data_IF_493173698176
#
_entry.id   IF_493173698176
#
_cell.length_a   1.000
_cell.length_b   1.000
_cell.length_c   1.000
_cell.angle_alpha   90.00
_cell.angle_beta   90.00
_cell.angle_gamma   90.00
#
_symmetry.space_group_name_H-M   'P 1'
#
loop_
_entity.id
_entity.type
_entity.pdbx_description
1 polymer ?
#
# COMPACT_ATOMS: atom_id res chain seq x y z
N UNK A 1 0.86 -12.51 22.74
CA UNK A 1 0.88 -10.96 23.42
C UNK A 1 1.93 -10.47 22.25
N UNK A 2 2.03 -8.94 22.63
CA UNK A 2 2.52 -7.93 22.19
C UNK A 2 3.66 -7.74 23.76
N UNK A 3 4.87 -7.23 23.27
CA UNK A 3 5.69 -6.70 24.74
C UNK A 3 6.52 -5.56 23.72
N UNK A 4 7.77 -5.02 24.45
CA UNK A 4 8.89 -4.66 24.53
C UNK A 4 9.71 -5.11 24.87
N UNK A 5 10.98 -5.03 24.18
CA UNK A 5 12.36 -4.75 24.29
C UNK A 5 13.25 -3.81 24.19
N UNK A 6 14.41 -3.37 25.21
CA UNK A 6 15.24 -2.39 25.77
C UNK A 6 16.05 -2.83 25.72
N UNK A 7 17.79 -2.20 25.01
CA UNK A 7 18.91 -2.19 25.79
C UNK A 7 19.18 -0.85 26.16
N UNK A 8 19.79 -0.47 27.18
CA UNK A 8 19.79 0.62 27.61
C UNK A 8 20.52 1.79 26.55
N UNK A 9 19.59 2.58 26.78
CA UNK A 9 20.55 3.50 25.42
C UNK A 9 20.07 3.31 23.85
N UNK A 10 19.87 2.28 23.83
CA UNK A 10 18.98 1.93 22.47
C UNK A 10 17.31 1.89 22.60
N UNK A 11 16.93 2.55 20.97
CA UNK A 11 15.56 2.81 20.65
C UNK A 11 14.73 1.79 21.39
N UNK A 12 13.31 1.14 21.80
CA UNK A 12 12.92 0.35 22.46
C UNK A 12 12.10 -0.76 21.01
N UNK A 13 12.58 -1.97 21.00
CA UNK A 13 11.74 -2.67 19.96
C UNK A 13 10.24 -3.57 20.66
N UNK A 14 9.34 -3.51 19.36
CA UNK A 14 8.20 -4.16 19.16
C UNK A 14 8.23 -5.86 19.93
N UNK A 15 7.75 -6.20 20.71
CA UNK A 15 7.77 -7.98 20.14
C UNK A 15 6.56 -8.63 19.75
N UNK A 16 6.69 -9.46 19.07
CA UNK A 16 5.32 -9.85 18.44
C UNK A 16 5.22 -11.87 18.73
N UNK A 17 4.60 -12.57 19.23
CA UNK A 17 4.36 -13.94 18.27
C UNK A 17 5.10 -14.43 17.73
N UNK A 18 6.26 -15.28 17.90
CA UNK A 18 7.43 -15.96 17.11
C UNK A 18 8.69 -14.80 16.91
N UNK A 19 8.54 -13.77 17.49
CA UNK A 19 10.05 -12.83 17.63
C UNK A 19 10.88 -13.88 18.37
N UNK A 20 12.19 -13.81 17.94
CA UNK A 20 13.32 -14.40 18.70
C UNK A 20 14.31 -12.76 19.01
N UNK A 21 14.64 -12.58 20.64
CA UNK A 21 15.98 -11.74 20.81
C UNK A 21 16.94 -12.53 21.23
N UNK A 22 18.07 -12.12 20.70
CA UNK A 22 19.18 -12.97 21.38
C UNK A 22 19.66 -11.45 22.29
N UNK A 23 19.94 -12.33 22.94
CA UNK A 23 20.85 -11.06 24.04
C UNK A 23 22.13 -11.06 24.72
N UNK A 24 23.21 -10.61 24.16
CA UNK A 24 24.82 -10.91 24.43
C UNK A 24 25.01 -10.51 25.89
N UNK A 25 26.56 -10.89 26.17
CA UNK A 25 26.85 -11.38 27.81
C UNK A 25 27.15 -9.52 28.07
N UNK A 26 26.80 -9.55 29.40
CA UNK A 26 26.84 -7.42 29.56
C UNK A 26 25.92 -6.89 29.36
N UNK A 27 25.16 -6.89 28.56
CA UNK A 27 23.82 -6.08 28.17
C UNK A 27 22.58 -5.67 28.93
N UNK A 28 22.69 -4.56 29.40
CA UNK A 28 21.54 -4.15 30.27
C UNK A 28 20.52 -3.63 29.45
N UNK A 29 19.52 -4.59 30.06
CA UNK A 29 17.90 -4.36 28.76
C UNK A 29 16.68 -4.60 29.82
N UNK A 30 15.87 -4.23 29.45
CA UNK A 30 14.45 -4.63 30.04
C UNK A 30 13.89 -5.34 28.85
N UNK A 31 12.26 -5.92 29.36
CA UNK A 31 11.52 -6.51 28.61
C UNK A 31 10.33 -6.56 29.59
N UNK A 32 8.87 -6.42 28.71
CA UNK A 32 7.66 -6.03 29.38
C UNK A 32 6.29 -6.42 28.58
N UNK A 33 5.08 -6.42 29.21
CA UNK A 33 4.00 -6.23 28.22
C UNK A 33 3.80 -4.64 27.29
N UNK A 34 3.25 -4.89 26.48
CA UNK A 34 3.47 -3.36 26.08
C UNK A 34 1.76 -2.88 26.57
N UNK A 35 1.11 -1.54 26.68
CA UNK A 35 0.38 -1.28 27.95
C UNK A 35 -0.79 -2.00 27.63
N UNK A 36 -1.37 -2.33 26.38
CA UNK A 36 -2.72 -2.99 25.86
C UNK A 36 -2.84 -4.22 25.49
N UNK A 37 -1.52 -4.89 25.82
CA UNK A 37 -1.59 -6.57 25.72
C UNK A 37 -1.05 -7.06 26.40
N UNK A 38 -1.19 -8.66 27.16
CA UNK A 38 -0.85 -9.48 27.51
C UNK A 38 0.96 -9.84 26.73
N UNK A 39 1.67 -10.24 27.50
CA UNK A 39 2.95 -10.71 26.94
C UNK A 39 3.41 -11.82 27.93
N UNK A 40 3.85 -13.14 26.86
CA UNK A 40 4.79 -14.26 27.44
C UNK A 40 5.70 -14.50 26.49
N UNK A 41 6.86 -14.60 27.03
CA UNK A 41 7.76 -15.09 26.43
C UNK A 41 8.54 -16.14 27.18
N UNK A 42 9.41 -17.18 26.47
CA UNK A 42 10.59 -18.33 26.66
C UNK A 42 11.93 -17.65 27.02
N UNK A 43 12.35 -17.47 27.83
CA UNK A 43 14.03 -17.29 28.46
C UNK A 43 14.62 -18.60 27.86
N UNK A 44 15.86 -18.59 27.31
CA UNK A 44 16.32 -20.06 26.79
C UNK A 44 17.66 -19.32 27.69
N UNK A 45 18.63 -19.95 28.38
CA UNK A 45 19.73 -19.61 29.30
C UNK A 45 20.89 -19.99 28.37
N UNK A 46 22.04 -19.67 27.40
CA UNK A 46 22.96 -20.74 27.16
C UNK A 46 24.00 -21.26 28.24
N UNK A 47 24.73 -22.00 28.49
CA UNK A 47 25.16 -22.30 29.67
C UNK A 47 24.98 -21.84 31.02
N UNK A 48 24.10 -22.49 31.50
CA UNK A 48 23.14 -21.75 32.62
C UNK A 48 24.42 -21.98 34.28
N UNK A 49 25.49 -22.78 34.08
CA UNK A 49 26.11 -23.06 34.95
C UNK A 49 27.51 -22.01 35.15
N UNK A 50 27.45 -21.10 34.21
CA UNK A 50 28.24 -19.86 33.90
C UNK A 50 27.57 -18.45 33.40
N UNK A 51 26.51 -18.53 33.31
CA UNK A 51 25.60 -17.19 33.26
C UNK A 51 25.23 -16.75 34.69
N UNK A 52 25.34 -15.54 34.40
CA UNK A 52 24.38 -14.95 36.27
C UNK A 52 23.62 -13.53 35.60
N UNK A 53 22.26 -13.73 35.58
CA UNK A 53 21.74 -12.92 35.72
C UNK A 53 21.03 -11.74 37.11
N UNK A 54 21.58 -10.61 36.47
CA UNK A 54 21.63 -9.10 37.78
C UNK A 54 20.62 -8.51 37.51
N UNK A 55 19.35 -8.48 38.46
CA UNK A 55 18.41 -7.89 38.73
C UNK A 55 18.56 -6.50 38.78
N UNK A 56 18.57 -5.12 38.17
CA UNK A 56 18.97 -3.71 38.46
C UNK A 56 17.03 -3.19 38.61
N UNK A 57 17.35 -1.90 38.83
CA UNK A 57 16.02 -0.98 39.53
C UNK A 57 14.73 -1.47 38.25
N UNK A 58 14.31 -1.49 38.80
CA UNK A 58 12.52 -1.49 37.93
C UNK A 58 12.76 -0.27 36.51
N UNK A 59 12.27 -0.43 35.48
CA UNK A 59 12.03 0.44 34.51
C UNK A 59 11.22 1.32 35.20
N UNK A 60 11.29 2.78 35.42
CA UNK A 60 10.56 4.28 35.80
C UNK A 60 9.06 4.33 34.76
N UNK A 61 8.02 4.40 35.46
CA UNK A 61 6.66 4.51 34.47
C UNK A 61 7.22 5.46 33.35
N UNK A 62 7.97 6.70 33.52
CA UNK A 62 8.52 7.74 32.61
C UNK A 62 9.15 6.95 31.45
N UNK A 63 10.30 6.52 31.49
CA UNK A 63 10.95 5.23 30.70
C UNK A 63 10.13 4.50 29.88
N UNK A 64 9.18 3.42 30.54
CA UNK A 64 8.26 2.83 30.08
C UNK A 64 7.57 3.68 29.17
N UNK A 65 6.61 4.42 29.40
CA UNK A 65 5.53 5.23 28.94
C UNK A 65 6.39 5.80 27.17
N UNK A 66 7.76 6.37 27.58
CA UNK A 66 8.34 7.00 26.50
C UNK A 66 8.81 5.84 25.64
N UNK A 67 9.24 4.65 26.34
CA UNK A 67 10.00 3.34 25.39
C UNK A 67 8.57 2.82 24.36
N UNK A 68 7.22 2.51 25.22
CA UNK A 68 6.21 2.25 24.68
C UNK A 68 5.17 3.03 23.97
N UNK A 69 5.55 4.06 24.32
CA UNK A 69 4.67 5.83 23.15
C UNK A 69 4.84 4.97 21.87
N UNK A 70 3.17 4.52 21.34
CA UNK A 70 2.99 3.93 20.25
C UNK A 70 3.48 5.31 19.51
N UNK A 71 4.16 5.25 18.18
CA UNK A 71 4.47 6.57 17.45
C UNK A 71 3.76 7.56 17.30
N UNK A 72 2.14 6.89 16.64
CA UNK A 72 1.08 7.78 16.48
C UNK A 72 0.45 8.24 17.81
N UNK A 73 0.56 8.13 18.92
CA UNK A 73 0.10 8.16 20.29
C UNK A 73 0.77 9.34 20.65
N UNK A 74 -0.58 10.50 20.61
CA UNK A 74 0.03 12.29 20.43
C UNK A 74 -1.44 12.71 21.28
N UNK A 75 -1.59 13.65 21.96
CA UNK A 75 -2.76 14.69 21.85
C UNK A 75 -3.00 14.95 21.19
N UNK A 76 -4.65 14.70 20.71
CA UNK A 76 -5.22 15.44 19.75
C UNK A 76 -6.07 14.01 18.88
N UNK A 77 -5.25 13.08 18.75
CA UNK A 77 -5.70 12.15 17.95
C UNK A 77 -6.49 10.99 18.78
N UNK A 78 -7.79 10.70 17.56
CA UNK A 78 -9.23 9.69 18.23
C UNK A 78 -7.60 8.49 18.41
N UNK A 79 -8.34 7.49 19.09
CA UNK A 79 -8.36 6.34 19.39
C UNK A 79 -8.26 5.39 18.04
N UNK A 80 -9.65 5.69 17.58
CA UNK A 80 -9.49 4.88 16.30
C UNK A 80 -8.15 5.46 14.36
N UNK A 81 -7.81 6.84 14.87
CA UNK A 81 -6.99 6.72 14.18
C UNK A 81 -5.34 6.71 14.41
N UNK A 82 -4.89 6.65 15.93
CA UNK A 82 -3.92 5.70 16.50
C UNK A 82 -4.10 4.67 16.33
N UNK A 83 -5.16 3.89 16.33
CA UNK A 83 -5.07 2.06 15.82
C UNK A 83 -4.74 1.92 14.63
N UNK A 84 -5.41 3.09 13.60
CA UNK A 84 -5.50 2.70 11.87
C UNK A 84 -3.96 3.29 11.73
N UNK A 85 -3.52 4.26 12.01
CA UNK A 85 -2.22 4.47 12.43
C UNK A 85 -0.98 3.45 12.14
N UNK A 86 -1.04 3.03 13.23
CA UNK A 86 -0.29 1.95 13.81
C UNK A 86 -0.45 0.65 13.06
N UNK A 87 -1.74 0.24 12.41
CA UNK A 87 -1.92 -0.68 11.89
C UNK A 87 -1.34 -0.54 10.37
N UNK A 88 -1.00 0.27 9.83
CA UNK A 88 -0.36 1.03 8.39
C UNK A 88 0.94 1.34 8.69
N UNK A 89 1.59 1.76 9.55
CA UNK A 89 3.29 1.95 10.07
C UNK A 89 3.52 1.76 11.45
N UNK A 90 3.48 0.43 11.45
CA UNK A 90 3.70 -0.11 12.86
C UNK A 90 4.77 0.05 13.34
N UNK A 91 5.47 0.66 14.51
CA UNK A 91 6.10 1.07 15.24
C UNK A 91 7.26 2.43 14.72
N UNK A 92 6.69 2.82 13.39
CA UNK A 92 7.31 4.13 13.73
C UNK A 92 6.52 5.31 13.08
N UNK A 93 6.29 6.36 13.46
CA UNK A 93 5.82 7.26 12.66
C UNK A 93 6.83 8.79 11.54
N UNK A 94 5.77 9.21 10.65
CA UNK A 94 6.51 10.07 9.56
C UNK A 94 7.22 11.20 10.39
N UNK A 95 8.83 11.60 9.90
CA UNK A 95 9.16 12.91 10.36
C UNK A 95 8.37 13.80 10.77
N UNK A 96 7.56 14.24 10.20
CA UNK A 96 6.28 15.34 10.50
C UNK A 96 5.23 15.18 11.75
N UNK A 97 5.37 14.07 12.14
CA UNK A 97 4.52 14.10 13.35
C UNK A 97 5.29 14.30 14.49
N UNK A 98 6.70 14.55 14.44
CA UNK A 98 7.12 15.39 15.22
C UNK A 98 7.55 17.16 15.10
N UNK A 99 7.80 17.41 13.72
CA UNK A 99 7.95 18.59 13.23
C UNK A 99 6.77 19.42 13.03
N UNK A 100 5.30 19.16 12.84
CA UNK A 100 4.46 19.63 12.75
C UNK A 100 3.24 18.61 13.28
N UNK A 101 3.07 18.91 14.62
CA UNK A 101 2.49 18.18 15.32
C UNK A 101 0.71 18.71 15.04
N UNK A 102 0.52 20.30 14.56
CA UNK A 102 -0.95 20.62 14.32
C UNK A 102 -1.38 20.05 13.08
N UNK A 103 -0.63 19.78 11.82
CA UNK A 103 -0.35 19.15 10.92
C UNK A 103 -0.90 17.72 10.71
N UNK A 104 -0.11 17.24 11.81
CA UNK A 104 0.00 15.45 12.19
C UNK A 104 -1.48 15.11 12.74
N UNK A 105 -2.03 16.13 13.65
CA UNK A 105 -3.17 15.86 14.37
C UNK A 105 -4.58 15.71 13.53
N UNK A 106 -4.33 17.11 12.41
CA UNK A 106 -5.55 16.92 10.92
C UNK A 106 -5.57 16.21 10.34
N UNK A 107 -4.26 16.02 10.02
CA UNK A 107 -4.25 14.36 8.90
C UNK A 107 -4.09 13.39 9.53
N UNK A 108 -4.00 13.14 10.57
CA UNK A 108 -4.26 11.48 11.12
C UNK A 108 -4.98 11.65 11.71
N UNK A 109 -6.14 12.22 11.91
CA UNK A 109 -7.85 11.87 12.45
C UNK A 109 -8.60 12.08 10.64
N UNK A 110 -8.19 12.56 10.24
CA UNK A 110 -8.71 12.52 9.02
C UNK A 110 -8.55 11.57 8.30
N UNK A 111 -7.00 11.15 7.82
CA UNK A 111 -6.79 9.75 6.83
C UNK A 111 -6.92 8.60 7.62
N UNK A 112 -6.94 8.50 9.05
CA UNK A 112 -6.89 7.08 9.49
C UNK A 112 -8.04 7.15 10.53
N UNK A 113 -8.92 8.15 10.53
CA UNK A 113 -10.03 7.89 11.06
C UNK A 113 -11.62 8.09 10.60
N UNK A 114 -11.51 9.61 9.86
CA UNK A 114 -12.45 10.00 9.29
C UNK A 114 -13.05 9.74 7.95
N UNK A 115 -12.14 9.15 7.31
CA UNK A 115 -12.30 8.29 5.76
C UNK A 115 -12.40 7.30 5.65
N UNK A 116 -11.75 6.75 6.70
CA UNK A 116 -11.94 5.22 7.01
C UNK A 116 -13.10 4.53 7.49
N UNK A 117 -13.85 5.74 7.87
CA UNK A 117 -15.48 5.12 8.29
C UNK A 117 -16.46 5.06 7.06
N UNK A 118 -15.95 4.98 5.83
CA UNK A 118 -16.65 5.70 4.35
C UNK A 118 -16.28 4.47 3.78
N UNK A 119 -17.13 3.57 3.31
CA UNK A 119 -16.52 2.25 3.01
C UNK A 119 -15.66 0.58 3.20
N UNK A 120 -16.01 -0.58 2.40
CA UNK A 120 -15.66 -1.64 3.24
C UNK A 120 -14.37 -2.35 2.44
N UNK A 121 -13.43 -1.23 2.28
CA UNK A 121 -12.03 -1.69 1.89
C UNK A 121 -11.13 -2.41 2.99
N UNK A 122 -10.72 -3.52 2.98
CA UNK A 122 -9.53 -4.73 3.90
C UNK A 122 -8.39 -3.62 3.84
N UNK A 123 -7.93 -3.67 4.30
CA UNK A 123 -6.51 -2.71 4.56
C UNK A 123 -5.40 -3.10 3.35
N UNK A 124 -5.39 -4.24 2.84
CA UNK A 124 -4.12 -4.44 1.87
C UNK A 124 -4.91 -4.06 0.42
N UNK A 125 -6.09 -3.77 0.54
CA UNK A 125 -6.88 -3.31 -1.15
C UNK A 125 -6.29 -1.45 -0.44
N UNK A 126 -6.44 -1.08 0.86
CA UNK A 126 -6.32 0.25 1.12
C UNK A 126 -4.80 0.73 1.02
N UNK A 127 -4.25 -0.14 1.00
CA UNK A 127 -2.68 0.12 0.83
C UNK A 127 -1.89 -0.33 -0.43
N UNK A 128 -2.82 -0.77 -1.32
CA UNK A 128 -2.40 -1.21 -2.73
C UNK A 128 -2.82 0.11 -3.59
N UNK A 129 -4.55 0.66 -3.34
CA UNK A 129 -4.41 1.74 -4.21
C UNK A 129 -3.87 3.02 -3.67
N UNK A 130 -3.70 3.38 -2.71
CA UNK A 130 -2.79 4.77 -2.02
C UNK A 130 -0.71 4.41 -2.27
N UNK A 131 -0.71 2.91 -2.61
CA UNK A 131 0.72 2.87 -3.00
C UNK A 131 0.70 3.37 -5.11
N UNK A 132 -0.12 2.67 -5.68
CA UNK A 132 -0.54 2.83 -6.95
C UNK A 132 -0.80 4.59 -7.15
N UNK A 133 -1.74 5.16 -6.15
CA UNK A 133 -1.81 6.59 -6.18
C UNK A 133 -1.11 7.26 -6.05
N UNK A 134 0.44 6.94 -5.07
CA UNK A 134 1.60 7.79 -4.71
C UNK A 134 2.45 7.54 -5.98
N UNK A 135 2.51 6.29 -6.50
CA UNK A 135 3.64 6.44 -7.74
C UNK A 135 3.06 7.18 -8.88
N UNK A 136 1.99 7.26 -9.24
CA UNK A 136 1.03 8.21 -9.75
C UNK A 136 1.83 9.74 -9.60
N UNK A 137 1.49 9.74 -8.46
CA UNK A 137 2.02 11.10 -8.31
C UNK A 137 3.32 11.63 -8.13
N UNK A 138 4.47 10.67 -7.74
CA UNK A 138 5.53 10.70 -8.10
C UNK A 138 6.28 10.95 -6.67
N UNK A 139 5.11 10.93 -5.42
CA UNK A 139 5.63 11.04 -4.08
C UNK A 139 6.52 9.65 -3.34
N UNK A 140 7.45 9.88 -3.29
CA UNK A 140 8.45 8.85 -3.40
C UNK A 140 8.41 8.73 -2.06
N UNK A 141 8.24 10.09 -0.71
CA UNK A 141 8.19 9.27 0.91
C UNK A 141 6.81 8.49 0.97
N UNK A 142 5.53 9.17 0.20
CA UNK A 142 4.67 7.88 0.94
C UNK A 142 4.50 6.58 0.09
N UNK A 143 4.84 6.88 -1.34
CA UNK A 143 5.50 5.61 -1.42
C UNK A 143 6.08 4.28 -0.85
N UNK A 144 7.39 4.96 -0.14
CA UNK A 144 8.25 4.14 0.60
C UNK A 144 7.30 3.82 2.38
N UNK A 145 6.36 4.81 2.81
CA UNK A 145 5.36 4.03 3.93
C UNK A 145 4.37 3.24 3.35
N UNK A 146 4.41 3.38 2.22
CA UNK A 146 3.12 2.24 1.45
C UNK A 146 3.91 1.33 1.11
N UNK A 147 5.04 1.06 0.84
CA UNK A 147 5.61 -0.16 1.23
C UNK A 147 5.81 -0.74 2.41
N UNK A 148 6.73 -0.57 3.23
CA UNK A 148 6.44 -0.47 4.85
C UNK A 148 5.12 -1.35 5.32
N UNK A 149 3.72 -0.60 4.68
CA UNK A 149 2.46 -0.52 5.12
C UNK A 149 2.00 -1.89 4.34
N UNK A 150 2.76 -2.41 3.57
CA UNK A 150 2.34 -3.27 2.62
C UNK A 150 2.86 -4.80 3.06
N UNK A 151 3.81 -4.70 3.14
CA UNK A 151 5.13 -5.92 4.15
C UNK A 151 4.52 -6.10 5.34
N UNK A 152 4.07 -4.73 6.24
CA UNK A 152 3.72 -5.30 7.59
C UNK A 152 2.23 -5.82 7.79
N UNK A 153 1.14 -5.44 6.64
CA UNK A 153 0.28 -6.44 6.41
C UNK A 153 -0.16 -7.46 5.76
N UNK A 154 0.94 -8.15 5.33
CA UNK A 154 1.32 -9.36 4.65
C UNK A 154 0.74 -9.26 3.48
N UNK A 155 1.16 -8.19 2.33
CA UNK A 155 1.29 -7.88 1.01
C UNK A 155 1.86 -8.78 0.76
N UNK A 156 2.33 -9.72 -0.32
CA UNK A 156 3.11 -10.77 -0.80
C UNK A 156 4.31 -9.45 -1.57
N UNK A 157 5.51 -9.41 -1.54
CA UNK A 157 6.22 -9.19 -2.38
C UNK A 157 6.22 -9.35 -3.97
N UNK A 158 5.51 -10.03 -4.77
CA UNK A 158 5.30 -10.48 -5.92
C UNK A 158 3.73 -9.49 -6.44
N UNK A 159 3.08 -9.31 -5.10
CA UNK A 159 2.01 -8.22 -5.78
C UNK A 159 2.23 -6.43 -5.73
N UNK A 160 3.31 -6.48 -4.74
CA UNK A 160 3.96 -5.00 -4.80
C UNK A 160 4.42 -4.70 -6.03
N UNK A 161 5.44 -5.98 -6.35
CA UNK A 161 5.86 -5.56 -7.74
C UNK A 161 4.88 -5.73 -8.82
N UNK A 162 3.69 -6.22 -8.56
CA UNK A 162 3.01 -6.33 -9.69
C UNK A 162 2.18 -4.84 -9.68
N UNK A 163 2.06 -3.92 -8.47
CA UNK A 163 1.77 -2.64 -8.57
C UNK A 163 2.65 -1.92 -9.13
N UNK A 164 4.49 -1.90 -9.80
CA UNK A 164 5.05 -1.26 -10.40
C UNK A 164 4.92 -1.76 -11.85
N UNK A 165 4.43 -2.74 -12.17
CA UNK A 165 4.66 -3.69 -13.44
C UNK A 165 3.01 -2.78 -14.23
N UNK A 166 2.02 -2.55 -13.31
CA UNK A 166 1.15 -2.08 -13.74
C UNK A 166 1.18 -0.64 -14.35
N UNK A 167 2.11 -0.02 -13.33
CA UNK A 167 2.15 1.63 -13.58
C UNK A 167 2.52 1.77 -14.91
N UNK A 168 3.84 1.31 -15.46
CA UNK A 168 4.23 1.21 -16.23
C UNK A 168 3.67 2.09 -17.67
N UNK A 169 2.00 1.45 -18.29
CA UNK A 169 1.30 1.67 -19.37
C UNK A 169 0.38 2.55 -19.27
N UNK A 170 0.22 3.10 -17.92
CA UNK A 170 -0.31 4.54 -17.43
C UNK A 170 0.56 5.20 -16.94
N UNK A 171 1.47 5.57 -16.52
CA UNK A 171 2.18 6.39 -16.15
C UNK A 171 3.43 6.84 -16.87
N UNK A 172 3.95 5.80 -17.51
CA UNK A 172 5.49 5.66 -18.03
C UNK A 172 6.35 5.09 -17.06
N UNK A 173 7.20 4.61 -18.35
CA UNK A 173 7.97 3.71 -17.66
C UNK A 173 9.28 5.06 -16.91
N UNK A 174 9.88 6.27 -17.50
CA UNK A 174 10.57 7.22 -16.87
C UNK A 174 9.80 7.68 -16.05
N UNK A 175 8.41 7.32 -15.29
CA UNK A 175 8.33 8.03 -13.89
C UNK A 175 8.36 6.53 -12.99
N UNK A 176 8.39 5.25 -13.33
CA UNK A 176 8.58 4.26 -12.58
C UNK A 176 9.42 3.68 -12.57
N UNK A 177 10.59 4.07 -13.20
CA UNK A 177 12.51 3.51 -13.12
C UNK A 177 12.91 3.58 -11.43
N UNK A 178 13.00 5.12 -11.11
CA UNK A 178 13.19 4.92 -9.79
C UNK A 178 12.35 4.28 -8.78
N UNK A 179 11.38 4.20 -8.61
CA UNK A 179 10.62 3.03 -7.95
C UNK A 179 10.94 1.75 -7.74
N UNK A 180 11.23 1.10 -8.77
CA UNK A 180 12.22 0.20 -8.96
C UNK A 180 13.03 -0.43 -8.38
N UNK A 181 14.10 0.79 -8.48
CA UNK A 181 15.27 0.54 -7.86
C UNK A 181 15.02 0.89 -6.44
N UNK A 182 13.85 1.75 -5.84
CA UNK A 182 13.55 2.21 -4.31
C UNK A 182 12.57 0.72 -3.95
N UNK A 183 12.17 0.46 -4.51
CA UNK A 183 11.42 -1.32 -4.07
C UNK A 183 12.31 -2.15 -4.14
N UNK A 184 13.36 -2.47 -4.60
CA UNK A 184 14.36 -3.67 -4.96
C UNK A 184 15.47 -3.08 -3.92
N UNK A 185 16.07 -2.13 -3.14
CA UNK A 185 16.43 -1.85 -2.04
C UNK A 185 15.74 -2.18 -0.53
N UNK A 186 14.73 -1.69 -0.41
CA UNK A 186 13.37 -1.92 0.50
C UNK A 186 13.70 -3.48 0.56
N UNK A 187 13.25 -4.22 -0.83
CA UNK A 187 13.09 -5.63 -0.36
C UNK A 187 14.44 -6.29 0.13
N UNK A 188 15.20 -5.92 -0.27
CA UNK A 188 17.02 -6.40 0.43
C UNK A 188 16.86 -6.26 1.70
N UNK A 189 16.47 -5.01 2.31
CA UNK A 189 16.83 -4.57 3.99
C UNK A 189 15.55 -5.36 4.28
N UNK A 190 14.41 -5.92 3.77
CA UNK A 190 13.54 -6.33 4.69
C UNK A 190 13.61 -8.24 4.14
N UNK A 191 14.65 -8.93 3.63
CA UNK A 191 14.71 -10.26 3.12
C UNK A 191 13.88 -10.53 2.05
N UNK A 192 14.31 -10.00 1.32
CA UNK A 192 13.54 -10.12 0.31
C UNK A 192 14.54 -10.18 -0.99
N UNK A 193 14.64 -10.61 -1.40
CA UNK A 193 15.86 -10.97 -2.72
C UNK A 193 15.12 -11.20 -4.43
N UNK A 194 15.76 -9.82 -5.02
CA UNK A 194 15.01 -9.91 -6.67
C UNK A 194 16.03 -10.69 -7.14
N UNK A 195 15.55 -11.24 -8.54
CA UNK A 195 14.39 -11.04 -8.80
C UNK A 195 13.37 -12.30 -8.25
N UNK A 196 12.03 -11.50 -8.22
CA UNK A 196 10.72 -12.40 -7.55
C UNK A 196 10.28 -13.45 -8.60
N UNK A 197 10.01 -13.94 -8.46
CA UNK A 197 9.29 -15.19 -9.76
C UNK A 197 8.67 -14.43 -10.45
N UNK A 198 8.84 -15.34 -11.65
CA UNK A 198 8.16 -14.26 -13.11
C UNK A 198 6.79 -14.19 -12.92
N UNK A 199 6.23 -13.92 -13.03
CA UNK A 199 4.03 -13.52 -13.46
C UNK A 199 3.75 -13.31 -14.62
N UNK A 200 4.56 -13.71 -16.07
CA UNK A 200 4.21 -13.29 -17.35
C UNK A 200 4.18 -14.78 -17.77
N UNK A 201 2.62 -14.68 -18.92
CA UNK A 201 1.71 -15.47 -18.85
C UNK A 201 2.06 -15.10 -20.70
N UNK A 202 2.77 -14.49 -21.56
CA UNK A 202 2.85 -14.35 -22.67
C UNK A 202 4.11 -14.10 -22.67
N UNK A 203 3.67 -14.43 -24.66
CA UNK A 203 5.25 -14.76 -25.03
C UNK A 203 5.19 -12.93 -26.47
N UNK A 204 6.12 -12.85 -27.13
CA UNK A 204 5.32 -11.82 -27.88
C UNK A 204 4.92 -12.54 -29.01
N UNK A 205 4.55 -13.69 -29.56
CA UNK A 205 3.72 -14.02 -30.46
C UNK A 205 2.26 -14.19 -29.60
N UNK A 206 2.33 -14.27 -28.58
CA UNK A 206 0.25 -14.78 -27.62
C UNK A 206 -0.20 -13.44 -27.33
N UNK A 207 0.93 -12.60 -27.00
CA UNK A 207 0.66 -11.29 -26.18
C UNK A 207 -0.77 -10.42 -26.49
N UNK A 208 -0.67 -10.44 -28.34
CA UNK A 208 -1.35 -9.64 -28.67
C UNK A 208 -3.10 -10.43 -28.69
N UNK A 209 -3.00 -11.91 -28.86
CA UNK A 209 -3.84 -12.52 -28.47
C UNK A 209 -5.12 -12.57 -27.64
N UNK A 210 -4.57 -12.62 -26.40
CA UNK A 210 -4.15 -12.89 -25.15
C UNK A 210 -4.81 -11.08 -24.24
N UNK A 211 -4.00 -10.59 -25.01
CA UNK A 211 -4.08 -9.12 -24.05
C UNK A 211 -5.61 -8.46 -24.97
N UNK A 212 -6.09 -8.75 -25.96
CA UNK A 212 -7.02 -8.49 -26.83
C UNK A 212 -7.95 -9.08 -26.61
N UNK A 213 -8.19 -10.09 -25.95
CA UNK A 213 -9.22 -11.40 -25.30
C UNK A 213 -9.31 -10.70 -23.88
N UNK A 214 -8.47 -10.37 -23.09
CA UNK A 214 -8.67 -9.68 -21.77
C UNK A 214 -8.89 -8.35 -21.69
N UNK A 215 -8.92 -7.50 -23.06
CA UNK A 215 -9.01 -6.23 -22.82
C UNK A 215 -10.51 -6.08 -23.70
N UNK A 216 -11.39 -7.40 -24.45
CA UNK A 216 -13.01 -7.19 -24.55
C UNK A 216 -13.28 -7.89 -23.20
N UNK A 217 -12.53 -8.69 -22.54
CA UNK A 217 -13.59 -9.77 -20.91
C UNK A 217 -13.99 -7.89 -20.17
N UNK A 218 -12.87 -6.93 -20.10
CA UNK A 218 -13.02 -5.99 -19.54
C UNK A 218 -14.34 -4.76 -19.71
N UNK A 219 -13.95 -4.40 -21.08
CA UNK A 219 -14.62 -3.45 -21.70
C UNK A 219 -15.51 -4.20 -23.18
N UNK A 220 -15.70 -4.93 -23.16
CA UNK A 220 -17.09 -5.72 -24.15
C UNK A 220 -16.68 -5.19 -25.64
N UNK A 221 -17.81 -4.83 -26.13
CA UNK A 221 -17.56 -4.25 -27.37
C UNK A 221 -17.13 -3.13 -27.80
N UNK A 222 -17.09 -2.22 -26.79
CA UNK A 222 -16.34 -1.40 -26.83
C UNK A 222 -15.31 -0.85 -27.80
N UNK A 223 -14.12 -2.32 -27.33
CA UNK A 223 -12.67 -2.47 -27.82
C UNK A 223 -13.25 -2.86 -29.95
N UNK A 224 -14.01 -3.52 -30.16
CA UNK A 224 -14.71 -3.81 -31.24
C UNK A 224 -14.67 -2.39 -32.30
N UNK A 225 -15.33 -1.28 -31.35
CA UNK A 225 -15.09 0.09 -32.43
C UNK A 225 -14.04 0.61 -32.03
N UNK A 226 -13.23 0.86 -31.02
CA UNK A 226 -12.28 1.18 -31.21
C UNK A 226 -11.31 1.13 -32.31
N UNK A 227 -11.31 -0.36 -32.88
CA UNK A 227 -10.49 -0.52 -33.81
C UNK A 227 -10.90 -0.10 -35.17
N UNK A 228 -12.27 -0.19 -35.37
CA UNK A 228 -13.17 -0.19 -36.49
C UNK A 228 -13.18 1.61 -36.52
N UNK A 229 -13.29 2.20 -35.95
CA UNK A 229 -13.49 3.98 -36.19
C UNK A 229 -11.74 4.30 -36.04
N UNK A 230 -11.04 3.62 -35.73
CA UNK A 230 -9.66 4.33 -35.30
C UNK A 230 -9.09 4.55 -36.96
N UNK A 231 -8.33 6.02 -37.22
CA UNK A 231 -7.67 6.30 -38.62
C UNK A 231 -6.88 5.19 -39.07
N UNK A 232 -6.45 4.78 -40.01
CA UNK A 232 -5.20 3.82 -40.41
C UNK A 232 -3.88 4.29 -39.61
N UNK A 233 -3.56 5.36 -39.86
CA UNK A 233 -2.35 5.83 -39.35
C UNK A 233 -1.98 5.90 -37.66
N UNK A 234 -3.21 5.51 -37.19
CA UNK A 234 -3.29 5.44 -35.48
C UNK A 234 -3.50 4.06 -34.80
N UNK A 235 -4.01 3.18 -36.03
CA UNK A 235 -3.84 2.10 -35.41
C UNK A 235 -2.88 0.93 -34.69
N UNK A 236 -1.51 1.68 -35.25
CA UNK A 236 -0.40 1.11 -34.84
C UNK A 236 -0.42 1.34 -32.68
N UNK A 237 -1.29 2.46 -32.50
CA UNK A 237 -1.53 2.42 -31.13
C UNK A 237 -2.58 1.79 -30.69
N UNK A 238 -3.55 1.34 -31.24
CA UNK A 238 -4.52 0.49 -30.85
C UNK A 238 -3.67 -0.57 -30.32
N UNK A 239 -2.77 -1.18 -31.44
CA UNK A 239 -2.45 -2.52 -31.16
C UNK A 239 -1.08 -2.72 -30.33
N UNK A 240 -0.91 -2.04 -30.17
CA UNK A 240 -0.06 -1.65 -28.62
C UNK A 240 -0.60 -1.22 -27.70
N UNK A 241 -1.71 -1.03 -27.80
CA UNK A 241 -2.72 -1.19 -26.21
C UNK A 241 -2.74 -2.65 -25.97
N UNK A 242 -3.72 -3.09 -27.13
CA UNK A 242 -3.40 -4.51 -26.65
C UNK A 242 -2.74 -5.48 -26.64
N UNK A 243 -1.80 -5.48 -27.44
CA UNK A 243 -0.61 -6.62 -26.80
C UNK A 243 0.35 -5.97 -26.05
N UNK A 244 0.62 -4.63 -25.73
CA UNK A 244 1.99 -4.26 -24.84
C UNK A 244 1.26 -3.65 -23.08
N UNK A 245 -0.11 -3.01 -23.44
CA UNK A 245 -0.40 -2.63 -22.31
C UNK A 245 -1.69 -3.75 -21.41
N UNK A 246 -2.23 -4.53 -21.87
CA UNK A 246 -3.22 -5.77 -22.32
C UNK A 246 -2.15 -6.78 -22.45
N UNK A 247 -1.94 -7.29 -23.27
CA UNK A 247 -0.97 -8.33 -23.31
C UNK A 247 -0.01 -8.65 -22.26
N UNK A 248 1.03 -7.93 -22.06
CA UNK A 248 2.39 -7.83 -21.41
C UNK A 248 2.39 -7.72 -20.51
N UNK A 249 1.76 -6.54 -19.72
CA UNK A 249 1.08 -5.87 -18.35
C UNK A 249 0.09 -6.30 -17.72
N UNK A 250 -1.41 -6.33 -18.09
CA UNK A 250 -2.50 -6.67 -17.54
C UNK A 250 -2.78 -8.36 -17.14
N UNK A 251 -2.67 -9.26 -18.01
CA UNK A 251 -2.57 -10.59 -18.21
C UNK A 251 -1.89 -11.35 -17.10
N UNK A 252 -0.44 -10.59 -16.83
CA UNK A 252 0.30 -11.14 -15.57
C UNK A 252 -0.50 -11.93 -14.63
N UNK A 253 0.28 -12.83 -13.88
CA UNK A 253 -0.48 -13.14 -12.57
C UNK A 253 0.19 -12.15 -11.45
N UNK A 254 0.20 -12.67 -10.22
CA UNK A 254 0.84 -12.28 -9.08
C UNK A 254 -0.25 -10.82 -8.51
N UNK A 255 -1.59 -10.54 -9.48
CA UNK A 255 -2.80 -9.75 -9.04
C UNK A 255 -3.80 -10.05 -10.29
N UNK A 256 -4.96 -10.42 -9.35
CA UNK A 256 -6.33 -10.43 -10.11
C UNK A 256 -6.52 -9.37 -10.81
N UNK A 257 -7.54 -9.27 -11.88
CA UNK A 257 -8.10 -8.14 -13.02
C UNK A 257 -8.95 -7.22 -12.06
N UNK A 258 -9.34 -7.63 -11.06
CA UNK A 258 -10.52 -7.45 -10.38
C UNK A 258 -9.63 -5.93 -9.72
N UNK A 259 -8.55 -6.71 -8.81
CA UNK A 259 -6.95 -5.51 -8.49
C UNK A 259 -6.74 -4.57 -9.53
N UNK A 260 -6.46 -5.18 -10.27
CA UNK A 260 -5.56 -4.62 -11.39
C UNK A 260 -6.55 -3.54 -11.67
N UNK A 261 -8.11 -3.41 -11.96
CA UNK A 261 -8.86 -2.28 -12.74
C UNK A 261 -8.75 -1.64 -10.90
N UNK A 262 -8.93 -1.93 -9.78
CA UNK A 262 -8.54 -0.57 -8.96
C UNK A 262 -7.56 0.18 -9.02
N UNK A 263 -6.17 -0.36 -9.29
CA UNK A 263 -5.43 0.14 -9.02
C UNK A 263 -4.84 0.80 -10.47
N UNK A 264 -5.57 0.73 -11.40
CA UNK A 264 -5.67 1.12 -12.75
C UNK A 264 -6.26 2.66 -12.44
N UNK A 265 -7.21 2.64 -12.26
CA UNK A 265 -8.78 3.29 -11.81
C UNK A 265 -7.90 4.65 -10.38
N UNK A 266 -7.19 3.95 -9.85
CA UNK A 266 -6.32 4.81 -8.54
C UNK A 266 -5.49 5.73 -9.39
N UNK A 267 -4.41 4.91 -9.81
CA UNK A 267 -3.46 5.94 -11.08
C UNK A 267 -4.30 7.26 -11.66
N UNK A 268 -5.28 6.71 -12.56
CA UNK A 268 -5.60 7.35 -13.70
C UNK A 268 -6.37 8.95 -12.63
N UNK A 269 -7.42 8.53 -11.49
CA UNK A 269 -7.67 9.69 -10.65
C UNK A 269 -6.49 10.33 -10.02
N UNK A 270 -5.74 10.04 -9.56
CA UNK A 270 -4.05 10.73 -9.29
C UNK A 270 -3.06 11.42 -10.19
N UNK A 271 -3.69 10.88 -11.25
CA UNK A 271 -3.01 11.68 -12.29
C UNK A 271 -3.70 12.98 -12.83
N UNK A 272 -5.12 12.93 -12.80
CA UNK A 272 -5.90 13.81 -13.05
C UNK A 272 -5.51 14.40 -14.19
N UNK A 273 -6.68 14.80 -15.24
CA UNK A 273 -6.57 15.56 -16.80
C UNK A 273 -6.80 14.36 -17.56
N UNK A 274 -7.55 13.28 -17.04
CA UNK A 274 -7.12 12.41 -17.82
C UNK A 274 -8.73 11.80 -17.56
N UNK A 275 -9.88 12.66 -17.62
CA UNK A 275 -11.35 11.88 -17.50
C UNK A 275 -12.05 11.08 -18.34
N UNK A 276 -11.38 10.89 -19.58
CA UNK A 276 -12.44 9.94 -20.39
C UNK A 276 -11.51 8.71 -20.06
N UNK A 277 -10.62 8.54 -19.78
CA UNK A 277 -9.76 7.10 -19.28
C UNK A 277 -10.70 6.47 -17.98
N UNK A 278 -10.44 7.58 -17.18
CA UNK A 278 -11.38 7.59 -15.69
C UNK A 278 -12.59 6.89 -15.59
N UNK A 279 -13.48 7.63 -16.91
CA UNK A 279 -14.47 7.13 -17.01
C UNK A 279 -14.92 5.64 -17.95
N UNK A 280 -13.51 5.32 -19.02
CA UNK A 280 -13.30 3.86 -19.80
C UNK A 280 -13.41 2.68 -18.15
N UNK A 281 -12.23 3.07 -17.31
CA UNK A 281 -12.14 2.24 -16.57
C UNK A 281 -12.95 2.26 -15.09
N UNK A 282 -13.92 2.70 -14.85
CA UNK A 282 -14.89 3.05 -13.86
C UNK A 282 -15.99 1.83 -14.44
N UNK A 283 -15.88 1.90 -16.34
CA UNK A 283 -16.80 0.22 -16.47
C UNK A 283 -16.17 -0.68 -16.92
N UNK A 284 -14.83 -0.61 -16.71
CA UNK A 284 -14.22 -1.59 -16.56
C UNK A 284 -14.33 -2.27 -15.40
N UNK A 285 -13.89 -1.52 -14.22
CA UNK A 285 -14.01 -2.08 -13.13
C UNK A 285 -15.15 -2.63 -12.85
N UNK A 286 -16.87 -2.41 -13.10
CA UNK A 286 -18.01 -2.84 -12.99
C UNK A 286 -18.11 -3.96 -13.64
N UNK A 287 -17.72 -4.26 -14.48
CA UNK A 287 -17.72 -5.68 -15.55
C UNK A 287 -16.50 -6.52 -14.98
N UNK A 288 -15.74 -6.16 -13.97
CA UNK A 288 -15.13 -7.22 -13.54
C UNK A 288 -15.60 -7.21 -11.85
N UNK A 289 -16.58 -6.47 -11.44
CA UNK A 289 -17.24 -7.01 -10.16
C UNK A 289 -16.78 -5.80 -8.91
N UNK A 290 -16.23 -4.71 -9.75
CA UNK A 290 -16.20 -3.39 -8.53
C UNK A 290 -17.43 -2.23 -8.51
N UNK A 291 -17.95 -2.85 -7.45
CA UNK A 291 -19.28 -1.43 -8.08
C UNK A 291 -18.80 -0.19 -7.58
N UNK A 292 -19.76 0.47 -7.43
CA UNK A 292 -19.86 2.01 -7.08
C UNK A 292 -19.37 2.64 -5.93
N UNK A 293 -19.48 1.53 -4.69
CA UNK A 293 -19.58 1.74 -3.67
C UNK A 293 -17.96 1.33 -3.39
N UNK A 294 -17.47 0.35 -4.37
CA UNK A 294 -16.12 -0.05 -3.79
C UNK A 294 -15.36 1.51 -4.34
N UNK A 295 -15.78 1.64 -5.67
CA UNK A 295 -15.44 2.64 -6.41
C UNK A 295 -14.97 4.28 -5.54
N UNK A 296 -15.88 3.99 -5.32
CA UNK A 296 -16.73 5.36 -4.13
C UNK A 296 -15.28 5.28 -2.88
N UNK A 297 -15.31 4.08 -2.45
CA UNK A 297 -14.63 3.90 -1.24
C UNK A 297 -13.05 4.03 -1.63
N UNK A 298 -12.47 3.66 -2.64
CA UNK A 298 -11.11 4.20 -3.06
C UNK A 298 -10.94 5.50 -3.12
N UNK A 299 -11.76 6.39 -4.06
CA UNK A 299 -11.71 7.73 -4.08
C UNK A 299 -11.61 8.58 -2.74
N UNK A 300 -12.46 7.93 -1.97
CA UNK A 300 -12.92 8.69 -0.19
C UNK A 300 -11.47 8.27 0.47
N UNK A 301 -10.84 7.06 -0.14
CA UNK A 301 -9.18 6.54 0.78
C UNK A 301 -8.28 7.24 0.11
N UNK A 302 -8.43 8.08 -1.14
CA UNK A 302 -7.56 8.40 -1.91
C UNK A 302 -7.00 10.29 -1.03
N UNK A 303 -8.75 10.65 -1.23
CA UNK A 303 -8.87 11.73 -0.22
C UNK A 303 -7.30 12.84 0.08
N UNK A 304 -6.89 11.84 1.15
CA UNK A 304 -6.09 12.83 1.98
C UNK A 304 -5.03 12.89 1.04
N UNK A 305 -4.57 12.17 0.44
CA UNK A 305 -3.19 12.34 -0.72
C UNK A 305 -3.37 12.73 -2.21
N UNK A 306 -4.89 12.77 -2.50
CA UNK A 306 -4.95 13.37 -4.17
C UNK A 306 -5.51 14.78 -3.79
N UNK A 307 -5.87 15.30 -2.63
CA UNK A 307 -6.92 16.67 -2.26
C UNK A 307 -8.32 16.67 -3.19
N UNK A 308 -8.93 17.58 -2.59
CA UNK A 308 -10.38 17.72 -3.25
C UNK A 308 -10.48 17.97 -4.52
N UNK A 309 -9.53 18.51 -5.36
CA UNK A 309 -9.95 18.65 -7.26
C UNK A 309 -9.80 17.27 -7.65
N UNK A 310 -8.68 16.88 -7.48
CA UNK A 310 -8.85 15.32 -7.69
C UNK A 310 -9.90 14.46 -7.76
N UNK A 311 -10.40 14.63 -6.17
CA UNK A 311 -11.51 13.67 -5.78
C UNK A 311 -12.46 14.16 -6.12
N UNK A 312 -13.06 14.95 -6.70
CA UNK A 312 -14.38 15.65 -7.28
C UNK A 312 -14.58 15.46 -8.00
N UNK A 313 -13.17 15.30 -9.45
CA UNK A 313 -13.37 15.07 -10.38
C UNK A 313 -13.27 13.68 -11.02
N UNK A 314 -13.27 12.89 -9.89
CA UNK A 314 -13.63 11.32 -10.14
C UNK A 314 -14.57 11.17 -9.67
N UNK A 315 -15.27 11.83 -8.63
CA UNK A 315 -16.94 11.49 -8.14
C UNK A 315 -17.81 12.04 -9.14
N UNK A 316 -17.53 13.13 -10.07
CA UNK A 316 -18.31 13.07 -11.50
C UNK A 316 -18.03 12.18 -12.30
N UNK A 317 -16.82 11.70 -12.38
CA UNK A 317 -16.75 10.71 -13.57
C UNK A 317 -18.02 9.50 -13.52
N UNK A 318 -17.39 9.14 -12.11
CA UNK A 318 -18.31 8.22 -10.85
C UNK A 318 -19.97 8.40 -11.60
N UNK A 319 -20.35 9.48 -11.22
CA UNK A 319 -21.61 9.85 -10.95
C UNK A 319 -22.61 9.95 -12.81
N UNK A 320 -21.29 10.20 -13.37
CA UNK A 320 -21.73 10.61 -15.22
C UNK A 320 -22.37 9.08 -15.85
N UNK A 321 -21.13 8.18 -15.33
CA UNK A 321 -20.88 7.17 -15.54
C UNK A 321 -21.92 5.66 -14.99
N UNK A 322 -22.20 5.64 -13.83
CA UNK A 322 -23.01 4.85 -12.65
C UNK A 322 -23.67 6.09 -11.83
N UNK A 323 -24.99 6.73 -12.77
CA UNK A 323 -25.68 7.63 -11.64
C UNK A 323 -26.70 7.01 -10.87
N UNK A 324 -27.13 8.21 -9.75
CA UNK A 324 -27.70 7.11 -8.83
C UNK A 324 -29.52 6.97 -9.24
N UNK A 325 -29.75 5.52 -9.08
CA UNK A 325 -31.12 5.39 -9.03
C UNK A 325 -32.25 6.57 -8.36
N UNK A 326 -32.83 7.35 -9.41
CA UNK A 326 -33.53 8.19 -8.15
C UNK A 326 -35.15 7.50 -7.85
#
# INVERSE_FOLDING_TARGET
GRGYYQEKGEPARELRPGDVVEIPADVVHWHGAAPDSWFSHLAVECNPAANVNTWLEPVGDAEYEAATAMSWCRPGLSAAAVKNAEMWFPGEAPAFVKTDPELAEVFGNFAFDEVQRYGKLDVKTRVLVTMASSLAQQAAATYEMTLRAALANGVAPVAIREVLYQAVPYVGMAKVVDYIALTNDFFRKNGVEPPLEPQAITTPETRMEKGLALQKEIFGDEIERMYETSPANQLHIQRALSGNCFGDYQTRTGLDVRTRELLTFSMLVSLGGCEPQVKGHIRGNVNVGNDKDVLLAVVTQLLPYIGYPRTLNAIACLNEVIPERG
#
